data_IF_450302476725
#
_entry.id   IF_450302476725
#
_cell.length_a   1.000
_cell.length_b   1.000
_cell.length_c   1.000
_cell.angle_alpha   90.00
_cell.angle_beta   90.00
_cell.angle_gamma   90.00
#
_symmetry.space_group_name_H-M   'P 1'
#
loop_
_entity.id
_entity.type
_entity.pdbx_description
1 polymer ?
#
# COMPACT_ATOMS: atom_id res chain seq x y z
N UNK A 1 -23.54 -33.19 -47.27
CA UNK A 1 -23.96 -31.79 -46.85
C UNK A 1 -23.72 -32.29 -44.55
N UNK A 2 -22.90 -31.79 -44.26
CA UNK A 2 -22.48 -32.25 -42.72
C UNK A 2 -22.84 -30.96 -42.37
N UNK A 3 -23.87 -30.66 -41.65
CA UNK A 3 -24.29 -29.27 -40.85
C UNK A 3 -23.53 -29.81 -39.08
N UNK A 4 -22.25 -28.33 -39.52
CA UNK A 4 -21.87 -28.59 -38.08
C UNK A 4 -22.20 -27.38 -37.48
N UNK A 5 -23.12 -27.97 -36.26
CA UNK A 5 -23.61 -27.03 -35.19
C UNK A 5 -22.55 -26.35 -34.30
N UNK A 6 -22.27 -24.84 -34.59
CA UNK A 6 -21.70 -24.04 -33.44
C UNK A 6 -22.30 -24.29 -32.10
N UNK A 7 -21.99 -24.75 -31.23
CA UNK A 7 -22.34 -24.78 -29.69
C UNK A 7 -21.10 -23.34 -29.52
N UNK A 8 -22.30 -22.14 -29.22
CA UNK A 8 -21.67 -21.30 -28.30
C UNK A 8 -21.62 -21.40 -27.42
N UNK A 9 -20.68 -21.73 -26.40
CA UNK A 9 -20.20 -21.27 -25.33
C UNK A 9 -20.25 -20.08 -24.55
N UNK A 10 -21.74 -19.95 -24.21
CA UNK A 10 -21.18 -18.63 -23.34
C UNK A 10 -20.35 -18.66 -22.06
N UNK A 11 -19.50 -18.50 -21.96
CA UNK A 11 -18.92 -18.36 -20.81
C UNK A 11 -19.66 -17.19 -19.92
N UNK A 12 -19.75 -17.75 -18.12
CA UNK A 12 -20.12 -16.48 -17.55
C UNK A 12 -19.54 -14.91 -17.76
N UNK A 13 -19.55 -14.70 -17.93
CA UNK A 13 -19.00 -13.38 -17.19
C UNK A 13 -19.89 -12.90 -16.15
N UNK A 14 -18.88 -13.52 -14.72
CA UNK A 14 -19.21 -12.76 -13.36
C UNK A 14 -19.17 -11.51 -13.37
N UNK A 15 -20.20 -10.61 -14.05
CA UNK A 15 -20.43 -9.38 -13.81
C UNK A 15 -20.16 -9.48 -11.76
N UNK A 16 -18.99 -8.74 -11.30
CA UNK A 16 -19.02 -8.46 -9.57
C UNK A 16 -20.38 -7.14 -9.26
N UNK A 17 -21.19 -8.15 -9.18
CA UNK A 17 -22.37 -7.55 -9.03
C UNK A 17 -22.15 -6.25 -7.81
N UNK A 18 -22.19 -4.32 -8.28
CA UNK A 18 -21.78 -3.27 -7.73
C UNK A 18 -23.06 -3.37 -6.28
N UNK A 19 -22.39 -3.22 -5.76
CA UNK A 19 -23.25 -3.24 -4.30
C UNK A 19 -23.49 -1.79 -3.42
N UNK A 20 -24.85 -1.26 -3.38
CA UNK A 20 -25.00 -0.06 -2.58
C UNK A 20 -24.62 0.33 -1.23
N UNK A 21 -24.22 1.45 -1.10
CA UNK A 21 -23.69 1.82 0.06
C UNK A 21 -24.22 3.43 0.29
N UNK A 22 -24.88 3.88 1.62
CA UNK A 22 -25.51 4.89 2.14
C UNK A 22 -24.49 5.76 3.27
N UNK A 23 -24.07 6.64 3.74
CA UNK A 23 -23.43 7.49 3.87
C UNK A 23 -24.62 8.80 4.72
N UNK A 24 -24.95 8.62 6.23
CA UNK A 24 -25.70 9.70 6.23
C UNK A 24 -24.97 10.68 7.50
N UNK A 25 -24.41 11.64 6.72
CA UNK A 25 -24.26 12.76 7.85
C UNK A 25 -25.20 13.47 9.22
N UNK A 26 -24.48 14.24 10.14
CA UNK A 26 -25.07 14.97 11.25
C UNK A 26 -23.86 15.64 11.62
N UNK A 27 -23.55 17.25 11.15
CA UNK A 27 -22.46 17.76 12.00
C UNK A 27 -23.46 19.11 12.41
N UNK A 28 -23.76 19.71 13.48
CA UNK A 28 -24.82 20.33 14.14
C UNK A 28 -24.45 21.64 13.24
N UNK A 29 -23.48 22.07 13.61
CA UNK A 29 -23.03 23.59 13.63
C UNK A 29 -22.43 23.64 11.48
N UNK A 30 -22.80 22.79 10.92
CA UNK A 30 -23.21 22.62 9.31
C UNK A 30 -24.16 23.53 8.93
N UNK A 31 -23.83 24.50 8.04
CA UNK A 31 -25.13 25.42 7.74
C UNK A 31 -25.97 24.98 6.40
N UNK A 32 -27.14 25.46 6.31
CA UNK A 32 -27.58 25.51 5.44
C UNK A 32 -27.09 25.76 3.96
N UNK A 33 -26.59 24.98 3.10
CA UNK A 33 -25.64 25.54 1.70
C UNK A 33 -24.31 25.03 2.11
N UNK A 34 -23.85 24.63 3.11
CA UNK A 34 -22.57 24.06 2.96
C UNK A 34 -22.87 22.62 2.20
N UNK A 35 -21.74 22.28 1.55
CA UNK A 35 -21.43 21.98 0.68
C UNK A 35 -20.02 20.39 0.96
N UNK A 36 -20.42 19.39 1.69
CA UNK A 36 -19.65 17.89 1.19
C UNK A 36 -19.66 17.21 0.33
N UNK A 37 -18.08 17.35 -0.07
CA UNK A 37 -17.40 16.35 -1.14
C UNK A 37 -17.07 15.28 -0.92
N UNK A 38 -17.48 14.31 -1.40
CA UNK A 38 -17.04 12.59 -0.48
C UNK A 38 -16.10 11.80 -1.82
N UNK A 39 -14.91 12.01 -1.67
CA UNK A 39 -13.61 11.55 -3.01
C UNK A 39 -13.13 9.90 -2.22
N UNK A 40 -13.51 9.36 -3.27
CA UNK A 40 -12.85 7.71 -3.19
C UNK A 40 -12.84 7.16 -4.68
N UNK A 41 -11.76 5.95 -4.78
CA UNK A 41 -11.52 5.39 -5.93
C UNK A 41 -12.52 3.97 -5.62
N UNK A 42 -13.29 4.12 -6.99
CA UNK A 42 -14.13 2.48 -7.67
C UNK A 42 -13.21 2.51 -8.82
N UNK A 43 -12.47 0.99 -8.00
CA UNK A 43 -11.29 0.13 -9.01
C UNK A 43 -10.26 1.28 -9.78
N UNK A 44 -10.11 1.86 -10.96
CA UNK A 44 -9.16 2.55 -11.27
C UNK A 44 -9.62 3.66 -11.94
N UNK A 45 -11.08 3.74 -11.17
CA UNK A 45 -11.88 5.58 -11.41
C UNK A 45 -11.63 6.09 -10.04
N UNK A 46 -10.97 7.52 -10.14
CA UNK A 46 -11.57 8.68 -9.06
C UNK A 46 -12.82 9.32 -9.07
N UNK A 47 -13.63 8.41 -8.13
CA UNK A 47 -14.93 9.45 -8.30
C UNK A 47 -15.08 10.58 -6.81
N UNK A 48 -15.78 11.65 -7.61
CA UNK A 48 -16.28 13.04 -6.53
C UNK A 48 -17.44 13.17 -6.86
N UNK A 49 -17.99 13.52 -5.81
CA UNK A 49 -19.72 13.23 -5.38
C UNK A 49 -19.86 14.30 -4.77
N UNK A 50 -20.82 15.59 -4.62
CA UNK A 50 -21.11 16.22 -3.58
C UNK A 50 -22.35 16.19 -3.27
N UNK A 51 -22.37 16.27 -1.68
CA UNK A 51 -23.71 16.63 -0.78
C UNK A 51 -24.09 18.07 -0.44
N UNK A 52 -25.34 19.23 -0.69
CA UNK A 52 -25.44 19.74 0.13
C UNK A 52 -26.36 19.43 1.36
N UNK A 53 -25.38 20.60 2.38
CA UNK A 53 -26.35 20.02 3.62
C UNK A 53 -27.79 21.31 3.35
N UNK A 54 -28.85 20.05 3.60
CA UNK A 54 -30.13 20.67 3.00
C UNK A 54 -31.07 21.23 4.48
N UNK A 55 -30.11 21.56 5.49
CA UNK A 55 -30.88 22.38 7.02
C UNK A 55 -30.65 22.30 7.70
N UNK A 56 -30.68 23.52 9.01
CA UNK A 56 -29.91 24.05 9.62
C UNK A 56 -29.53 23.07 10.88
N UNK A 57 -29.90 21.74 10.97
CA UNK A 57 -29.65 20.49 11.79
C UNK A 57 -28.16 19.97 11.04
N UNK A 58 -27.59 20.60 10.08
CA UNK A 58 -26.21 20.31 9.60
C UNK A 58 -26.20 18.54 8.83
N UNK A 59 -27.31 18.64 8.46
CA UNK A 59 -27.36 16.60 7.88
C UNK A 59 -27.25 16.70 6.50
N UNK A 60 -26.62 15.74 5.53
CA UNK A 60 -26.26 14.91 4.51
C UNK A 60 -25.72 14.02 4.10
N UNK A 61 -26.50 13.18 3.25
CA UNK A 61 -26.62 11.86 2.55
C UNK A 61 -25.53 11.33 0.63
N UNK A 62 -24.97 11.10 1.53
CA UNK A 62 -24.68 10.00 0.01
C UNK A 62 -25.06 8.69 -0.46
N UNK A 63 -25.00 8.52 -1.52
CA UNK A 63 -25.58 6.98 -2.39
C UNK A 63 -24.63 6.94 -3.48
N UNK A 64 -24.46 5.24 -3.25
CA UNK A 64 -23.72 5.14 -4.85
C UNK A 64 -23.89 3.49 -4.83
N UNK A 65 -22.98 2.66 -5.48
CA UNK A 65 -22.71 1.73 -5.84
C UNK A 65 -21.20 1.44 -5.66
N UNK A 66 -21.01 0.51 -5.06
CA UNK A 66 -19.07 -0.15 -4.96
C UNK A 66 -18.84 -1.50 -5.99
N UNK A 67 -17.97 -1.58 -6.13
CA UNK A 67 -17.49 -3.06 -6.89
C UNK A 67 -17.20 -3.80 -5.71
N UNK A 68 -16.37 -2.86 -4.53
CA UNK A 68 -15.77 -3.28 -3.28
C UNK A 68 -15.21 -2.11 -2.22
N UNK A 69 -15.54 -2.45 -0.54
CA UNK A 69 -15.08 -1.69 0.17
C UNK A 69 -13.56 -0.76 -0.52
N UNK A 70 -13.28 0.71 -0.21
CA UNK A 70 -12.22 1.72 -0.79
C UNK A 70 -12.11 2.85 0.40
N UNK A 71 -11.27 3.02 0.41
CA UNK A 71 -10.56 4.07 0.64
C UNK A 71 -11.57 5.61 0.27
N UNK A 72 -11.83 6.83 1.11
CA UNK A 72 -12.42 7.87 0.87
C UNK A 72 -11.84 9.27 1.86
N UNK A 73 -12.96 10.32 1.52
CA UNK A 73 -12.16 11.38 2.51
C UNK A 73 -13.50 12.21 1.99
N UNK A 74 -14.16 12.85 3.23
CA UNK A 74 -15.22 13.97 2.81
C UNK A 74 -14.52 15.25 3.43
N UNK A 75 -15.00 16.11 2.67
CA UNK A 75 -14.31 17.43 2.54
C UNK A 75 -15.51 18.42 2.82
N UNK A 76 -15.62 19.55 3.59
CA UNK A 76 -16.09 20.60 3.56
C UNK A 76 -16.08 21.50 2.87
N UNK A 77 -17.04 22.19 2.16
CA UNK A 77 -16.47 23.46 0.96
C UNK A 77 -15.87 23.36 0.24
N UNK A 78 -14.57 22.43 0.14
CA UNK A 78 -13.25 22.20 -0.85
C UNK A 78 -13.21 21.18 -1.38
N UNK A 79 -13.06 20.96 -2.88
CA UNK A 79 -12.83 19.56 -3.27
C UNK A 79 -10.78 19.91 -3.51
N UNK A 80 -9.86 19.49 -3.02
CA UNK A 80 -8.58 19.58 -3.20
C UNK A 80 -8.19 18.61 -4.64
N UNK A 81 -9.05 17.80 -5.10
CA UNK A 81 -8.61 17.55 -6.28
C UNK A 81 -8.90 18.16 -7.60
N UNK A 82 -10.17 18.77 -7.39
CA UNK A 82 -10.30 19.46 -8.39
C UNK A 82 -9.65 20.74 -8.75
N UNK A 83 -9.80 21.72 -7.11
CA UNK A 83 -9.05 22.79 -6.95
C UNK A 83 -8.04 22.77 -6.16
N UNK A 84 -6.65 22.73 -6.22
CA UNK A 84 -4.68 21.72 -5.50
C UNK A 84 -5.14 23.50 -4.61
N UNK A 85 -5.18 22.73 -3.26
CA UNK A 85 -5.18 23.52 -2.29
C UNK A 85 -3.58 23.98 -2.28
N UNK A 86 -3.61 25.54 -1.75
CA UNK A 86 -1.79 25.52 -1.41
C UNK A 86 -1.41 24.93 -0.21
N UNK A 87 -0.32 24.88 0.33
CA UNK A 87 0.18 24.00 1.45
C UNK A 87 -0.61 24.75 3.12
N UNK A 88 -1.25 26.05 2.74
CA UNK A 88 -0.91 26.88 4.40
C UNK A 88 -3.14 26.40 4.68
N UNK A 89 -3.97 25.69 3.59
CA UNK A 89 -5.02 25.17 3.46
C UNK A 89 -5.30 24.29 4.84
N UNK A 90 -6.04 24.70 5.97
CA UNK A 90 -6.83 24.06 6.71
C UNK A 90 -7.79 23.14 6.49
N UNK A 91 -7.75 22.21 5.69
CA UNK A 91 -9.26 21.46 5.27
C UNK A 91 -9.78 20.79 6.55
N UNK A 92 -11.39 21.32 6.53
CA UNK A 92 -11.91 20.33 7.25
C UNK A 92 -12.47 18.53 6.51
N UNK A 93 -11.89 18.07 6.61
CA UNK A 93 -11.69 16.52 6.38
C UNK A 93 -11.96 15.52 7.00
N UNK A 94 -12.50 14.50 7.16
CA UNK A 94 -12.33 13.13 7.66
C UNK A 94 -12.51 12.01 6.38
N UNK A 95 -11.55 11.18 6.67
CA UNK A 95 -10.89 9.59 5.85
C UNK A 95 -12.13 9.03 7.00
N UNK A 96 -12.43 8.05 5.58
CA UNK A 96 -13.54 7.09 5.94
C UNK A 96 -13.08 5.74 4.72
N UNK A 97 -13.34 4.44 5.21
CA UNK A 97 -13.61 3.47 4.45
C UNK A 97 -15.17 3.76 3.88
N UNK A 98 -15.27 3.91 2.88
CA UNK A 98 -16.92 3.96 1.91
C UNK A 98 -16.62 2.20 1.72
N UNK A 99 -17.93 1.64 1.86
CA UNK A 99 -18.45 0.06 2.11
C UNK A 99 -19.69 -0.07 1.88
N UNK A 100 -19.89 -1.48 0.96
CA UNK A 100 -21.61 -1.46 1.13
C UNK A 100 -22.50 -1.62 1.99
N UNK A 101 -22.37 -1.04 2.88
CA UNK A 101 -23.29 -1.14 4.53
C UNK A 101 -23.95 0.72 4.62
N UNK A 102 -24.50 0.97 5.81
CA UNK A 102 -25.09 1.70 6.25
C UNK A 102 -24.21 2.79 7.24
N UNK A 103 -23.51 3.64 6.85
CA UNK A 103 -22.49 4.72 7.11
C UNK A 103 -23.27 5.60 8.14
N UNK A 104 -22.65 5.53 9.10
CA UNK A 104 -23.23 7.26 10.08
C UNK A 104 -22.22 7.88 10.76
N UNK A 105 -22.31 9.40 10.04
CA UNK A 105 -21.21 9.92 10.71
C UNK A 105 -21.91 11.17 11.35
N UNK A 106 -21.51 11.68 12.73
CA UNK A 106 -22.68 12.49 13.91
C UNK A 106 -21.00 13.14 14.40
N UNK A 107 -21.47 14.38 14.10
CA UNK A 107 -19.98 15.43 14.96
C UNK A 107 -21.06 17.04 15.51
N UNK A 108 -19.87 17.44 15.70
CA UNK A 108 -20.47 18.81 16.13
C UNK A 108 -20.45 19.94 15.73
N UNK A 109 -19.04 20.38 15.59
CA UNK A 109 -18.45 21.62 14.62
C UNK A 109 -17.99 21.38 13.63
N UNK A 110 -17.27 19.90 13.03
CA UNK A 110 -16.45 20.17 11.68
C UNK A 110 -16.15 18.58 11.65
N UNK A 111 -15.71 18.41 10.40
CA UNK A 111 -15.44 16.86 10.11
C UNK A 111 -14.54 15.77 10.59
N UNK A 112 -13.46 16.90 10.82
CA UNK A 112 -12.04 16.14 11.37
C UNK A 112 -12.46 15.70 12.62
N UNK A 113 -13.29 16.23 13.57
CA UNK A 113 -13.78 15.71 14.76
C UNK A 113 -15.00 14.98 14.80
N UNK A 114 -15.59 14.46 13.82
CA UNK A 114 -17.07 13.70 13.62
C UNK A 114 -16.50 12.06 13.95
N UNK A 115 -17.39 11.66 14.06
CA UNK A 115 -17.38 9.72 14.85
C UNK A 115 -18.24 9.27 13.81
N UNK A 116 -17.39 8.20 12.98
CA UNK A 116 -18.06 7.11 12.17
C UNK A 116 -18.72 6.01 13.27
N UNK A 117 -19.95 5.55 13.06
CA UNK A 117 -20.74 4.66 13.46
C UNK A 117 -21.36 3.66 12.53
N UNK A 118 -22.57 2.67 12.78
CA UNK A 118 -22.92 1.61 11.64
C UNK A 118 -21.83 1.33 11.00
N UNK A 119 -20.98 1.30 10.74
CA UNK A 119 -19.57 0.79 9.87
C UNK A 119 -18.66 -0.26 10.57
N UNK A 120 -18.44 -1.31 9.80
CA UNK A 120 -17.93 -2.58 10.42
C UNK A 120 -16.70 -2.62 10.29
N UNK A 121 -16.53 -2.08 8.31
CA UNK A 121 -14.91 -1.67 8.06
C UNK A 121 -14.04 -0.58 8.99
N UNK A 122 -14.66 0.57 9.19
CA UNK A 122 -14.76 1.85 9.83
C UNK A 122 -14.31 1.25 11.46
N UNK A 123 -15.38 0.43 11.75
CA UNK A 123 -14.55 0.00 13.53
C UNK A 123 -13.26 -0.84 13.13
N UNK A 124 -13.52 -1.67 12.61
CA UNK A 124 -11.71 -2.83 12.46
C UNK A 124 -11.08 -1.80 12.24
N UNK A 125 -11.11 -0.92 11.31
CA UNK A 125 -9.73 0.41 11.07
C UNK A 125 -9.45 0.98 12.17
N UNK A 126 -10.74 1.74 13.41
CA UNK A 126 -10.62 2.09 14.30
C UNK A 126 -9.59 1.24 15.03
N UNK A 127 -9.95 -0.40 15.42
CA UNK A 127 -9.15 -0.65 16.01
C UNK A 127 -7.53 -1.05 15.63
N UNK A 128 -7.50 -1.25 14.58
CA UNK A 128 -6.02 -1.63 13.98
C UNK A 128 -5.22 -0.32 14.23
N UNK A 129 -5.86 0.66 13.79
CA UNK A 129 -5.39 1.73 14.36
C UNK A 129 -5.18 1.92 16.47
N UNK A 130 -5.98 1.55 16.31
CA UNK A 130 -5.66 1.70 18.02
C UNK A 130 -5.02 0.61 18.75
N UNK A 131 -4.39 -0.55 17.79
CA UNK A 131 -3.00 -1.45 18.46
C UNK A 131 -2.27 -0.61 18.30
N UNK A 132 -1.79 -0.33 16.78
CA UNK A 132 -0.59 -0.01 16.31
C UNK A 132 0.13 1.75 16.51
N UNK A 133 -0.79 2.49 17.48
CA UNK A 133 -0.95 3.57 17.63
C UNK A 133 0.67 4.08 18.93
N UNK A 134 0.30 3.02 20.26
CA UNK A 134 1.72 3.18 21.14
C UNK A 134 2.87 3.04 20.14
N UNK A 135 2.86 1.83 19.57
CA UNK A 135 4.65 1.84 18.69
C UNK A 135 4.80 2.60 17.70
N UNK A 136 3.73 3.37 16.69
CA UNK A 136 3.74 4.11 16.05
C UNK A 136 4.14 5.71 16.77
N UNK A 137 3.74 5.73 18.12
CA UNK A 137 4.11 6.79 18.41
C UNK A 137 5.57 7.12 18.97
N UNK A 138 6.31 5.70 19.81
CA UNK A 138 7.36 5.12 20.18
C UNK A 138 8.49 5.41 19.00
N UNK A 139 7.96 4.61 17.27
CA UNK A 139 8.76 4.84 16.48
C UNK A 139 8.99 6.50 16.00
N UNK A 140 7.62 7.33 15.68
CA UNK A 140 7.80 8.56 16.03
C UNK A 140 8.93 9.27 17.00
N UNK A 141 8.90 8.54 18.33
CA UNK A 141 9.65 9.77 19.33
C UNK A 141 11.41 9.10 18.87
N UNK A 142 11.48 7.60 18.63
CA UNK A 142 12.75 7.54 18.06
C UNK A 142 13.36 8.13 16.79
N UNK A 143 12.23 8.50 15.84
CA UNK A 143 12.98 9.28 14.37
C UNK A 143 13.25 10.57 15.22
N UNK A 144 12.75 11.25 16.15
CA UNK A 144 12.46 12.92 16.41
C UNK A 144 13.92 12.60 17.93
N UNK A 145 14.02 11.47 18.36
CA UNK A 145 15.65 11.74 19.40
C UNK A 145 16.55 11.98 18.10
N UNK A 146 16.49 10.79 17.62
CA UNK A 146 17.72 10.96 15.97
C UNK A 146 17.98 11.83 15.17
N UNK A 147 16.83 12.45 15.03
CA UNK A 147 16.64 13.72 14.61
C UNK A 147 17.54 15.15 15.21
N UNK A 148 17.35 14.99 16.59
CA UNK A 148 17.61 15.67 17.07
C UNK A 148 19.42 15.27 17.30
N UNK A 149 20.50 14.55 16.98
CA UNK A 149 21.49 14.36 16.88
C UNK A 149 22.39 15.28 16.32
N UNK A 150 23.25 15.26 16.93
CA UNK A 150 24.69 16.41 16.31
C UNK A 150 25.10 15.25 15.10
N UNK A 151 25.86 16.04 14.28
CA UNK A 151 26.72 15.27 13.28
C UNK A 151 28.00 14.82 13.70
N UNK A 152 28.43 14.92 14.85
CA UNK A 152 29.32 14.04 15.55
C UNK A 152 28.48 12.81 16.15
N UNK A 153 27.26 12.81 16.88
CA UNK A 153 26.97 12.14 17.49
C UNK A 153 25.94 10.92 16.38
N UNK A 154 25.70 11.66 15.17
CA UNK A 154 25.43 10.67 13.74
C UNK A 154 26.47 9.59 13.39
N UNK A 155 27.88 10.27 13.56
CA UNK A 155 28.92 9.31 13.26
C UNK A 155 29.62 8.49 14.56
N UNK A 156 28.99 8.66 15.31
CA UNK A 156 29.17 7.62 16.66
C UNK A 156 28.53 6.28 16.36
N UNK A 157 29.15 4.98 15.90
CA UNK A 157 28.70 3.93 15.85
C UNK A 157 27.87 3.17 16.87
N UNK A 158 28.25 3.41 18.20
CA UNK A 158 27.67 2.88 19.62
C UNK A 158 26.20 3.84 19.37
N UNK A 159 26.06 5.59 19.61
CA UNK A 159 24.63 6.08 19.20
C UNK A 159 23.95 4.89 18.23
N UNK A 160 24.92 5.02 17.12
CA UNK A 160 23.83 4.80 15.85
C UNK A 160 23.17 3.31 15.78
N UNK A 161 24.08 2.57 16.44
CA UNK A 161 23.52 1.32 16.58
C UNK A 161 22.37 1.00 17.83
N UNK A 162 22.62 1.99 18.64
CA UNK A 162 21.33 1.99 19.68
C UNK A 162 20.08 2.44 18.99
N UNK A 163 20.25 3.44 18.33
CA UNK A 163 18.93 3.79 17.59
C UNK A 163 18.40 2.81 16.67
N UNK A 164 19.58 1.98 16.22
CA UNK A 164 19.25 1.13 15.27
C UNK A 164 18.32 0.29 15.53
N UNK A 165 19.07 -0.43 17.00
CA UNK A 165 18.21 -1.61 17.91
C UNK A 165 17.01 -1.06 18.21
N UNK A 166 16.43 0.19 18.86
CA UNK A 166 15.55 1.08 19.05
C UNK A 166 14.55 0.57 17.95
N UNK A 167 14.70 0.95 16.43
CA UNK A 167 13.90 1.08 15.62
C UNK A 167 13.88 -0.74 15.21
N UNK A 168 14.88 -1.45 14.98
CA UNK A 168 14.32 -2.69 14.98
C UNK A 168 13.20 -3.50 15.66
N UNK A 169 13.91 -3.10 17.37
CA UNK A 169 13.11 -4.10 18.15
C UNK A 169 11.15 -3.14 17.98
N UNK A 170 10.86 -1.93 17.94
CA UNK A 170 9.80 -1.43 17.58
C UNK A 170 9.08 -1.92 16.22
N UNK A 171 9.89 -1.82 15.43
CA UNK A 171 9.37 -2.18 13.62
C UNK A 171 8.79 -3.96 13.61
N UNK A 172 9.21 -4.52 15.07
CA UNK A 172 9.22 -6.37 15.00
C UNK A 172 8.13 -6.29 15.75
N UNK A 173 7.78 -5.36 16.69
CA UNK A 173 6.61 -5.21 17.36
C UNK A 173 5.43 -5.07 16.71
N UNK A 174 5.69 -4.07 15.89
CA UNK A 174 4.80 -3.56 14.78
C UNK A 174 3.95 -4.35 13.94
N UNK A 175 5.09 -5.46 13.73
CA UNK A 175 4.98 -6.14 12.40
C UNK A 175 4.17 -7.56 12.80
N UNK A 176 4.11 -7.85 14.42
CA UNK A 176 3.53 -8.42 15.11
C UNK A 176 2.28 -8.61 15.25
N UNK A 177 2.01 -7.04 15.95
CA UNK A 177 0.77 -6.56 15.55
C UNK A 177 0.08 -6.59 14.42
N UNK A 178 0.55 -6.46 13.54
CA UNK A 178 -0.11 -6.43 11.87
C UNK A 178 -0.59 -8.14 11.61
N UNK A 179 0.37 -8.80 11.61
CA UNK A 179 0.43 -10.23 11.54
C UNK A 179 -0.53 -10.97 12.43
N UNK A 180 -0.31 -10.77 14.26
CA UNK A 180 -1.98 -11.39 14.35
C UNK A 180 -3.52 -10.24 14.30
N UNK A 181 -3.28 -8.94 14.03
CA UNK A 181 -4.82 -8.81 13.56
C UNK A 181 -5.13 -9.61 12.44
N UNK A 182 -4.01 -9.67 11.15
CA UNK A 182 -4.64 -10.46 9.68
C UNK A 182 -4.61 -11.91 10.23
N UNK A 183 -4.29 -12.34 10.84
CA UNK A 183 -4.87 -13.76 11.45
C UNK A 183 -5.92 -14.15 12.10
N UNK A 184 -6.53 -13.09 13.15
CA UNK A 184 -7.67 -13.13 13.86
C UNK A 184 -8.64 -12.58 13.05
N UNK A 185 -8.30 -11.80 11.86
CA UNK A 185 -9.37 -11.08 10.83
C UNK A 185 -9.56 -11.64 9.48
N UNK A 186 -9.27 -12.73 9.39
CA UNK A 186 -8.78 -12.99 7.77
C UNK A 186 -10.01 -12.23 6.70
N UNK A 187 -11.54 -12.50 7.39
CA UNK A 187 -12.18 -11.87 6.42
C UNK A 187 -12.28 -10.03 6.22
N UNK A 188 -11.65 -9.77 6.78
CA UNK A 188 -11.54 -8.26 6.96
C UNK A 188 -10.78 -7.32 5.53
N UNK A 189 -11.62 -6.67 5.18
CA UNK A 189 -11.05 -5.64 4.11
C UNK A 189 -9.37 -4.87 4.84
N UNK A 190 -9.67 -4.65 6.16
CA UNK A 190 -8.24 -4.55 6.63
C UNK A 190 -7.55 -4.84 6.37
N UNK A 191 -7.15 -6.19 6.84
CA UNK A 191 -6.16 -7.17 6.89
C UNK A 191 -6.07 -7.06 5.45
N UNK A 192 -6.84 -7.24 4.48
CA UNK A 192 -6.00 -7.50 3.06
C UNK A 192 -5.44 -5.83 2.69
N UNK A 193 -6.25 -5.05 3.17
CA UNK A 193 -5.32 -3.79 2.97
C UNK A 193 -3.93 -3.45 3.47
N UNK A 194 -3.92 -4.50 4.61
CA UNK A 194 -2.40 -4.44 5.42
C UNK A 194 -1.76 -5.15 4.34
N UNK A 195 -2.32 -6.25 4.23
CA UNK A 195 -1.28 -7.17 3.41
C UNK A 195 -0.61 -6.36 2.15
N UNK A 196 -1.08 -5.35 1.36
CA UNK A 196 -1.36 -4.49 0.27
C UNK A 196 -0.07 -3.81 0.91
N UNK A 197 -0.01 -2.84 1.66
CA UNK A 197 0.79 -2.12 2.49
C UNK A 197 2.18 -2.64 2.82
N UNK A 198 2.54 -4.02 3.13
CA UNK A 198 2.91 -5.14 3.33
C UNK A 198 4.09 -5.42 2.40
N UNK A 199 3.19 -5.95 0.90
CA UNK A 199 3.67 -5.96 -0.32
C UNK A 199 4.60 -4.80 -0.59
N UNK A 200 3.91 -3.16 -0.73
CA UNK A 200 4.75 -2.62 -1.48
C UNK A 200 5.99 -2.18 -0.43
N UNK A 201 6.47 -2.79 0.84
CA UNK A 201 7.43 -2.61 1.49
C UNK A 201 8.71 -3.66 1.29
N UNK A 202 9.96 -3.15 0.65
CA UNK A 202 10.57 -4.29 0.16
C UNK A 202 11.23 -5.31 1.76
N UNK A 203 11.33 -4.72 2.49
CA UNK A 203 11.46 -5.73 3.57
C UNK A 203 10.34 -6.41 4.32
N UNK A 204 9.29 -6.71 3.90
CA UNK A 204 8.02 -7.16 4.41
C UNK A 204 7.60 -8.12 3.02
N UNK A 205 8.29 -8.15 2.04
CA UNK A 205 7.75 -8.81 1.12
C UNK A 205 7.28 -10.63 1.22
N UNK A 206 8.28 -10.87 1.82
CA UNK A 206 8.36 -12.44 2.64
C UNK A 206 6.78 -12.84 3.85
N UNK A 207 6.97 -11.44 4.50
CA UNK A 207 5.66 -11.48 5.51
C UNK A 207 4.52 -10.86 5.14
N UNK A 208 4.37 -10.38 3.72
CA UNK A 208 3.19 -10.47 2.80
C UNK A 208 2.95 -11.18 2.35
N UNK A 209 3.37 -12.54 1.57
CA UNK A 209 3.31 -13.10 1.18
C UNK A 209 2.76 -14.28 1.77
N UNK A 210 3.29 -14.38 3.14
CA UNK A 210 2.58 -15.22 4.25
C UNK A 210 1.08 -14.93 4.93
N UNK A 211 1.71 -13.90 4.73
CA UNK A 211 -0.15 -13.39 5.41
C UNK A 211 -0.99 -12.90 4.47
N UNK A 212 -0.48 -13.15 2.82
CA UNK A 212 -1.75 -12.98 1.96
C UNK A 212 -2.29 -14.53 2.02
N UNK A 213 -1.47 -15.63 2.77
CA UNK A 213 -2.18 -17.13 2.07
C UNK A 213 -3.29 -16.99 3.43
N UNK A 214 -2.92 -16.16 4.54
CA UNK A 214 -3.93 -16.56 5.62
C UNK A 214 -5.20 -16.00 5.32
N UNK A 215 -5.33 -15.05 4.31
CA UNK A 215 -6.46 -14.37 4.31
C UNK A 215 -7.98 -15.29 3.76
N UNK A 216 -8.57 -15.35 3.85
CA UNK A 216 -10.20 -15.79 3.39
C UNK A 216 -10.21 -15.85 1.54
N UNK A 217 -11.04 -17.06 1.38
CA UNK A 217 -10.86 -17.22 -0.27
C UNK A 217 -11.74 -15.73 -1.03
N UNK A 218 -12.50 -15.13 -0.15
CA UNK A 218 -13.42 -14.51 -0.83
C UNK A 218 -12.65 -13.07 -1.10
N UNK A 219 -12.08 -12.88 0.14
CA UNK A 219 -11.12 -11.58 -0.10
C UNK A 219 -9.79 -11.97 -1.40
N UNK A 220 -9.06 -13.24 -1.34
CA UNK A 220 -7.94 -13.52 -2.43
C UNK A 220 -9.19 -13.22 -4.06
N UNK A 221 -10.35 -13.91 -3.68
CA UNK A 221 -10.71 -13.96 -4.93
C UNK A 221 -11.39 -12.37 -5.22
N UNK A 222 -11.56 -11.41 -4.36
CA UNK A 222 -11.80 -9.93 -4.69
C UNK A 222 -10.83 -9.49 -5.81
N UNK A 223 -11.38 -8.17 -6.53
CA UNK A 223 -10.46 -7.43 -7.68
C UNK A 223 -9.42 -7.02 -7.05
N UNK A 224 -8.99 -6.16 -5.95
CA UNK A 224 -7.61 -5.89 -5.02
C UNK A 224 -7.18 -7.22 -4.61
N UNK A 225 -7.27 -8.23 -4.58
CA UNK A 225 -6.74 -9.59 -3.92
C UNK A 225 -6.54 -10.42 -4.90
N UNK A 226 -7.03 -10.37 -6.49
CA UNK A 226 -6.25 -11.23 -7.68
C UNK A 226 -5.29 -9.95 -8.03
N UNK A 227 -5.31 -8.92 -7.75
CA UNK A 227 -4.18 -7.61 -8.20
C UNK A 227 -3.10 -7.84 -6.88
N UNK A 228 -3.37 -7.73 -5.97
CA UNK A 228 -2.42 -8.29 -4.50
C UNK A 228 -1.52 -9.54 -4.96
N UNK A 229 -2.24 -11.01 -5.21
CA UNK A 229 -1.54 -11.85 -5.52
C UNK A 229 -0.91 -11.69 -6.66
N UNK A 230 -1.08 -11.46 -8.02
CA UNK A 230 -0.32 -11.26 -9.07
C UNK A 230 0.72 -10.26 -8.91
N UNK A 231 0.75 -9.54 -7.74
CA UNK A 231 2.31 -8.49 -7.32
C UNK A 231 3.03 -9.47 -6.26
N UNK A 232 2.63 -9.97 -5.85
CA UNK A 232 3.16 -11.09 -4.66
C UNK A 232 3.49 -12.51 -5.43
N UNK A 233 2.96 -12.88 -6.60
CA UNK A 233 3.53 -13.78 -7.78
C UNK A 233 5.09 -13.22 -8.05
N UNK A 234 5.13 -12.34 -8.37
CA UNK A 234 6.83 -11.52 -9.27
C UNK A 234 7.49 -11.66 -8.07
N UNK A 235 7.18 -11.53 -6.87
CA UNK A 235 8.33 -11.42 -5.59
C UNK A 235 8.41 -12.96 -5.38
N UNK A 236 7.50 -13.51 -5.39
CA UNK A 236 7.70 -15.28 -5.11
C UNK A 236 8.82 -15.62 -6.35
N UNK A 237 8.49 -15.19 -7.06
CA UNK A 237 9.71 -15.56 -8.38
C UNK A 237 11.27 -14.89 -8.19
N UNK A 238 11.10 -14.31 -7.18
CA UNK A 238 12.64 -13.70 -6.76
C UNK A 238 12.84 -14.00 -5.22
N UNK A 239 12.30 -14.57 -4.73
CA UNK A 239 12.25 -14.42 -3.42
C UNK A 239 13.63 -15.37 -2.72
N UNK A 240 14.30 -15.45 -1.50
CA UNK A 240 15.37 -16.13 -1.21
C UNK A 240 15.23 -17.77 -1.55
N UNK A 241 16.10 -17.96 -2.08
CA UNK A 241 15.69 -19.50 -1.76
C UNK A 241 15.30 -20.24 -3.69
N UNK A 242 14.46 -18.82 -3.61
CA UNK A 242 14.12 -19.26 -5.69
C UNK A 242 15.14 -19.34 -6.92
N UNK A 243 15.05 -20.21 -7.71
CA UNK A 243 15.76 -20.37 -8.99
C UNK A 243 15.92 -18.68 -9.97
N UNK A 244 16.53 -18.39 -9.70
CA UNK A 244 16.82 -16.95 -10.55
C UNK A 244 16.13 -16.94 -11.49
N UNK A 245 15.85 -16.19 -12.64
CA UNK A 245 14.62 -16.30 -13.44
C UNK A 245 15.65 -16.22 -14.80
N UNK A 246 15.83 -17.39 -15.79
CA UNK A 246 17.18 -16.98 -16.43
C UNK A 246 16.95 -15.68 -17.81
N UNK A 247 17.50 -15.40 -18.20
CA UNK A 247 17.36 -14.08 -19.56
C UNK A 247 18.33 -14.05 -20.34
N UNK A 248 18.10 -13.43 -20.90
CA UNK A 248 19.28 -13.02 -22.77
C UNK A 248 19.27 -11.59 -22.89
N UNK A 249 20.58 -11.27 -22.63
CA UNK A 249 20.77 -9.52 -23.18
C UNK A 249 22.09 -9.53 -24.01
N UNK A 250 21.82 -8.54 -25.06
CA UNK A 250 23.62 -8.70 -25.88
C UNK A 250 24.28 -7.52 -24.89
N UNK A 251 25.50 -7.84 -25.09
CA UNK A 251 26.60 -6.94 -24.88
C UNK A 251 26.69 -5.83 -25.57
N UNK A 252 27.66 -4.98 -24.95
CA UNK A 252 28.03 -3.51 -26.02
C UNK A 252 28.24 -4.11 -27.55
N UNK A 253 29.14 -5.47 -27.95
CA UNK A 253 29.77 -6.01 -29.15
C UNK A 253 28.14 -6.90 -29.77
N UNK A 254 26.82 -7.01 -29.12
CA UNK A 254 25.82 -7.15 -29.53
C UNK A 254 25.92 -9.17 -29.15
N UNK A 255 27.08 -9.20 -28.55
CA UNK A 255 26.95 -10.98 -28.23
C UNK A 255 26.08 -11.14 -27.51
N UNK A 256 25.07 -12.12 -27.48
CA UNK A 256 24.24 -12.55 -26.12
C UNK A 256 24.76 -13.03 -25.35
N UNK A 257 24.36 -12.74 -23.76
CA UNK A 257 25.14 -13.15 -22.59
C UNK A 257 23.68 -13.85 -21.70
N UNK A 258 23.76 -14.97 -21.23
CA UNK A 258 22.79 -15.62 -20.44
C UNK A 258 23.16 -15.93 -19.11
N UNK A 259 21.89 -14.83 -18.36
CA UNK A 259 22.46 -15.35 -16.76
C UNK A 259 22.94 -16.88 -16.19
N UNK A 260 22.43 -17.77 -17.35
CA UNK A 260 22.61 -19.45 -17.00
C UNK A 260 24.11 -19.78 -17.60
N UNK A 261 25.02 -18.69 -18.41
CA UNK A 261 26.10 -18.73 -18.57
C UNK A 261 27.10 -18.45 -17.10
N UNK A 262 26.73 -17.88 -16.23
CA UNK A 262 27.44 -17.66 -14.87
C UNK A 262 27.15 -19.00 -13.85
N UNK A 263 26.61 -19.70 -14.47
CA UNK A 263 26.35 -20.97 -13.51
C UNK A 263 27.55 -21.63 -12.62
N UNK A 264 27.36 -21.61 -11.33
CA UNK A 264 28.93 -21.92 -10.73
C UNK A 264 29.51 -21.07 -9.79
N UNK A 265 28.66 -19.73 -10.04
CA UNK A 265 29.66 -18.68 -9.94
C UNK A 265 28.61 -18.03 -8.65
N UNK A 266 28.75 -17.29 -7.56
CA UNK A 266 28.28 -16.26 -6.95
C UNK A 266 27.97 -15.02 -7.61
N UNK A 267 26.74 -14.85 -8.40
CA UNK A 267 26.83 -13.52 -9.26
C UNK A 267 25.94 -12.02 -8.49
N UNK A 268 26.36 -11.39 -8.08
CA UNK A 268 25.40 -10.07 -8.15
C UNK A 268 25.17 -9.49 -9.40
N UNK A 269 23.49 -9.29 -9.30
CA UNK A 269 22.70 -9.01 -10.73
C UNK A 269 22.69 -7.79 -10.47
N UNK A 270 22.95 -7.24 -11.03
CA UNK A 270 23.07 -5.17 -10.29
C UNK A 270 22.60 -4.32 -11.80
N UNK A 271 20.95 -3.94 -11.58
CA UNK A 271 20.60 -3.49 -12.15
C UNK A 271 20.65 -1.88 -12.58
N UNK A 272 21.13 -1.03 -13.27
CA UNK A 272 21.23 0.14 -13.49
C UNK A 272 20.88 0.86 -14.17
N UNK A 273 21.45 2.16 -14.50
CA UNK A 273 21.41 3.34 -15.67
C UNK A 273 22.52 4.62 -15.60
N UNK A 274 22.82 4.54 -16.60
CA UNK A 274 24.19 5.46 -16.81
C UNK A 274 23.32 6.79 -16.35
N UNK A 275 21.84 7.38 -16.14
CA UNK A 275 21.55 8.76 -16.19
C UNK A 275 21.10 7.75 -14.39
N UNK A 276 21.39 7.01 -13.65
CA UNK A 276 21.04 7.03 -12.45
C UNK A 276 22.06 7.85 -10.98
N UNK A 277 22.28 9.04 -10.56
CA UNK A 277 22.70 9.33 -9.99
C UNK A 277 23.16 8.22 -8.69
N UNK A 278 21.85 7.96 -8.25
CA UNK A 278 22.45 6.97 -7.19
C UNK A 278 23.36 5.49 -7.27
N UNK A 279 23.14 5.00 -8.48
CA UNK A 279 23.16 3.90 -8.84
C UNK A 279 24.70 4.07 -9.19
N UNK A 280 25.25 5.38 -10.12
CA UNK A 280 26.89 5.52 -9.91
C UNK A 280 27.48 6.15 -8.69
N UNK A 281 26.85 6.52 -7.98
CA UNK A 281 27.17 6.35 -6.63
C UNK A 281 27.51 5.13 -5.30
N UNK A 282 26.75 4.15 -5.95
CA UNK A 282 27.57 2.70 -5.99
C UNK A 282 27.99 1.83 -6.60
N UNK A 283 28.53 2.35 -7.71
CA UNK A 283 29.06 1.55 -8.76
C UNK A 283 30.88 1.15 -7.99
N UNK A 284 31.55 2.62 -7.08
CA UNK A 284 32.75 2.08 -6.45
C UNK A 284 32.71 1.14 -5.76
N UNK A 285 31.90 0.38 -5.22
CA UNK A 285 31.61 -0.47 -3.80
C UNK A 285 31.40 -1.78 -4.29
N UNK A 286 30.49 -1.50 -5.68
CA UNK A 286 30.48 -3.02 -6.76
C UNK A 286 31.60 -2.87 -7.31
N UNK A 287 32.36 -2.15 -7.69
CA UNK A 287 33.86 -2.58 -7.95
C UNK A 287 34.61 -3.39 -7.15
N UNK A 288 34.83 -2.75 -5.37
CA UNK A 288 35.77 -2.77 -4.50
C UNK A 288 35.15 -3.97 -4.04
N UNK A 289 33.71 -4.65 -3.89
CA UNK A 289 33.51 -6.10 -3.82
C UNK A 289 33.71 -7.05 -4.63
N UNK A 290 33.48 -6.70 -6.09
CA UNK A 290 34.40 -7.93 -6.99
C UNK A 290 35.51 -7.70 -6.76
N UNK A 291 36.34 -7.20 -6.98
CA UNK A 291 38.06 -7.20 -6.46
C UNK A 291 37.98 -7.49 -5.14
N UNK A 292 37.35 -7.81 -4.51
CA UNK A 292 37.63 -8.46 -2.93
C UNK A 292 37.38 -9.99 -3.33
N UNK A 293 36.40 -10.43 -4.03
CA UNK A 293 35.94 -11.91 -4.16
C UNK A 293 35.72 -12.13 -5.02
N UNK A 294 36.49 -11.51 -6.23
CA UNK A 294 36.48 -12.36 -7.67
C UNK A 294 37.25 -14.06 -7.46
N UNK A 295 38.38 -13.70 -6.84
CA UNK A 295 38.96 -15.31 -6.78
C UNK A 295 37.92 -15.83 -5.57
N UNK A 296 37.47 -16.36 -5.22
CA UNK A 296 35.94 -17.10 -4.52
C UNK A 296 35.39 -17.43 -5.38
N UNK A 297 35.32 -17.02 -6.71
CA UNK A 297 34.60 -17.64 -7.38
C UNK A 297 33.04 -16.21 -7.33
N UNK A 298 33.18 -15.36 -7.11
CA UNK A 298 32.48 -14.09 -7.57
C UNK A 298 32.20 -13.87 -8.78
N UNK A 299 31.37 -12.92 -8.92
CA UNK A 299 31.16 -12.27 -10.28
C UNK A 299 30.23 -11.15 -10.36
N UNK A 300 29.95 -10.44 -11.08
CA UNK A 300 28.96 -9.05 -11.11
C UNK A 300 28.88 -9.09 -12.76
N UNK A 301 27.16 -9.33 -13.13
CA UNK A 301 26.70 -9.02 -14.41
C UNK A 301 25.47 -7.43 -14.31
N UNK A 302 26.23 -6.50 -14.78
CA UNK A 302 25.04 -5.32 -14.80
C UNK A 302 24.47 -5.06 -16.02
N UNK A 303 23.19 -5.28 -15.55
CA UNK A 303 22.17 -4.74 -16.42
C UNK A 303 21.27 -3.57 -16.50
N UNK A 304 22.09 -2.72 -17.99
CA UNK A 304 21.15 -1.71 -18.14
C UNK A 304 20.26 -1.46 -18.42
N UNK A 305 19.70 -0.65 -18.38
CA UNK A 305 18.49 0.32 -18.94
C UNK A 305 18.25 1.47 -20.20
N UNK A 306 20.02 1.62 -19.93
CA UNK A 306 20.31 2.28 -21.19
C UNK A 306 19.75 1.68 -22.97
#
# INVERSE_FOLDING_TARGET
MKKILFALALLPFTAFAQKPFKINGKIKDLKKGDKIYLIYQDGAQNVSDSAIVKNARGSFVFRGNLAGPTQGVLFLNKNPFANPSNQDDQLDALSLYVAPEKIRINGQDSLKKAVISRSAINNESKKLKALTKPINDQLAAIDSEYNSFTDQQKRDDQIVDTIRLKFEQATSQLLKVLLDFINENPNSFISLNTVGQMASNLQQKENAIQAFDLLSPELKSSSMGKQLDAFLMNDRKTAIGALAMDFTQNDPSGKPVKLSDFKGKYVLIDFWASWCGPCRGENPNVVAAYDKFKDRGFTVLGVSLD
#
